data_IF_921900481246
#
_entry.id   IF_921900481246
#
_cell.length_a   1.000
_cell.length_b   1.000
_cell.length_c   1.000
_cell.angle_alpha   90.00
_cell.angle_beta   90.00
_cell.angle_gamma   90.00
#
_symmetry.space_group_name_H-M   'P 1'
#
loop_
_entity.id
_entity.type
_entity.pdbx_description
1 polymer ?
#
# COMPACT_ATOMS: atom_id res chain seq x y z
N UNK A 1 -10.79 -3.03 7.68
CA UNK A 1 -10.87 -4.16 6.31
C UNK A 1 -9.86 -4.85 6.67
N UNK A 2 -9.97 -6.30 5.64
CA UNK A 2 -9.23 -7.39 5.44
C UNK A 2 -8.93 -7.69 4.69
N UNK A 3 -7.84 -8.12 4.27
CA UNK A 3 -7.78 -9.03 2.92
C UNK A 3 -8.41 -10.27 2.61
N UNK A 4 -9.01 -10.54 1.51
CA UNK A 4 -10.26 -11.76 1.83
C UNK A 4 -9.35 -12.42 0.87
N UNK A 5 -8.98 -11.85 -0.68
CA UNK A 5 -8.32 -12.60 -1.79
C UNK A 5 -7.59 -11.85 -2.05
N UNK A 6 -6.38 -12.66 -2.73
CA UNK A 6 -5.44 -12.58 -3.02
C UNK A 6 -4.72 -13.07 -4.77
N UNK A 7 -5.62 -12.89 -6.25
CA UNK A 7 -5.20 -13.23 -7.50
C UNK A 7 -3.73 -12.44 -7.97
N UNK A 8 -3.00 -13.58 -8.59
CA UNK A 8 -1.62 -13.12 -9.15
C UNK A 8 -1.93 -14.21 -10.57
N UNK A 9 -1.42 -13.10 -11.20
CA UNK A 9 -1.51 -13.11 -13.27
C UNK A 9 0.24 -13.03 -13.69
N UNK A 10 0.85 -14.10 -14.04
CA UNK A 10 2.07 -13.84 -14.97
C UNK A 10 3.49 -13.28 -13.99
N UNK A 11 2.48 -13.90 -12.92
CA UNK A 11 3.94 -13.23 -11.81
C UNK A 11 5.10 -13.99 -11.52
N UNK A 12 6.41 -14.62 -12.07
CA UNK A 12 7.76 -15.45 -11.92
C UNK A 12 7.15 -17.23 -12.13
N UNK A 13 6.91 -17.60 -11.40
CA UNK A 13 6.18 -19.04 -11.51
C UNK A 13 5.10 -19.40 -11.54
N UNK A 14 4.44 -18.17 -11.05
CA UNK A 14 2.88 -18.01 -11.09
C UNK A 14 2.02 -17.67 -12.18
N UNK A 15 1.26 -18.77 -13.49
CA UNK A 15 0.82 -18.42 -14.55
C UNK A 15 -0.52 -17.97 -13.54
N UNK A 16 -0.96 -18.48 -12.95
CA UNK A 16 -2.42 -17.74 -12.41
C UNK A 16 -2.84 -18.76 -10.84
N UNK A 17 -2.91 -18.06 -10.38
CA UNK A 17 -3.22 -18.35 -8.79
C UNK A 17 -4.39 -17.41 -8.29
N UNK A 18 -4.75 -17.78 -7.35
CA UNK A 18 -6.05 -17.83 -6.46
C UNK A 18 -5.60 -17.83 -4.77
N UNK A 19 -5.44 -16.89 -4.23
CA UNK A 19 -5.27 -17.20 -2.42
C UNK A 19 -6.35 -16.91 -1.78
N UNK A 20 -6.93 -17.41 -1.17
CA UNK A 20 -7.96 -17.02 0.28
C UNK A 20 -7.26 -16.70 1.32
N UNK A 21 -7.36 -15.83 1.88
CA UNK A 21 -6.83 -14.99 2.94
C UNK A 21 -7.41 -15.32 4.44
N UNK A 22 -6.79 -15.99 5.02
CA UNK A 22 -7.48 -16.02 6.44
C UNK A 22 -6.78 -14.83 7.72
N UNK A 23 -7.11 -14.61 9.14
CA UNK A 23 -6.29 -13.89 9.85
C UNK A 23 -4.60 -14.58 10.17
N UNK A 24 -4.57 -15.69 9.94
CA UNK A 24 -3.09 -16.14 9.71
C UNK A 24 -3.22 -17.16 8.56
N UNK A 25 -2.10 -17.14 7.73
CA UNK A 25 -1.87 -18.07 6.40
C UNK A 25 -1.12 -18.34 6.55
N UNK A 26 -0.75 -20.05 6.48
CA UNK A 26 0.94 -20.31 6.91
C UNK A 26 1.07 -21.29 4.68
N UNK A 27 1.66 -20.37 4.43
CA UNK A 27 1.92 -21.54 3.08
C UNK A 27 3.27 -22.45 3.45
N UNK A 28 3.01 -23.45 3.36
CA UNK A 28 4.00 -24.75 3.26
C UNK A 28 4.27 -25.43 1.66
N UNK A 29 5.46 -26.41 1.85
CA UNK A 29 6.12 -26.80 0.14
C UNK A 29 7.20 -26.83 0.10
N UNK A 30 7.75 -27.57 -0.94
CA UNK A 30 9.18 -28.19 -1.04
C UNK A 30 9.91 -26.43 -1.13
N UNK A 31 11.27 -26.65 -1.32
CA UNK A 31 12.38 -25.26 -1.64
C UNK A 31 11.82 -24.96 -3.29
N UNK A 32 11.71 -23.83 -3.98
CA UNK A 32 11.45 -23.25 -5.02
C UNK A 32 10.51 -23.67 -5.59
N UNK A 33 9.22 -24.08 -4.65
CA UNK A 33 7.85 -23.91 -5.08
C UNK A 33 6.81 -22.74 -5.29
N UNK A 34 7.29 -21.91 -5.20
CA UNK A 34 6.64 -20.28 -5.08
C UNK A 34 6.29 -19.87 -4.55
N UNK A 35 6.63 -20.25 -3.08
CA UNK A 35 6.18 -19.21 -1.53
C UNK A 35 6.65 -17.74 -1.80
N UNK A 36 8.00 -17.89 -1.83
CA UNK A 36 8.52 -16.53 -1.68
C UNK A 36 7.73 -15.50 -2.88
N UNK A 37 7.16 -15.95 -3.95
CA UNK A 37 6.79 -15.35 -4.88
C UNK A 37 5.44 -15.01 -4.89
N UNK A 38 4.62 -15.60 -3.92
CA UNK A 38 3.59 -14.92 -3.65
C UNK A 38 3.67 -13.74 -2.79
N UNK A 39 4.67 -13.42 -1.48
CA UNK A 39 5.06 -12.52 -1.01
C UNK A 39 5.68 -11.39 -1.63
N UNK A 40 6.25 -11.57 -2.11
CA UNK A 40 7.04 -10.75 -3.53
C UNK A 40 5.94 -9.98 -4.02
N UNK A 41 5.11 -10.89 -4.11
CA UNK A 41 3.89 -10.46 -5.65
C UNK A 41 2.77 -9.07 -4.51
N UNK A 42 2.89 -9.47 -3.51
CA UNK A 42 1.87 -8.41 -2.55
C UNK A 42 2.97 -7.52 -2.30
N UNK A 43 4.36 -7.59 -2.19
CA UNK A 43 5.06 -6.49 -1.87
C UNK A 43 5.03 -5.76 -3.03
N UNK A 44 5.33 -6.36 -4.17
CA UNK A 44 5.05 -5.59 -5.82
C UNK A 44 3.57 -5.07 -5.88
N UNK A 45 2.42 -5.04 -5.09
CA UNK A 45 1.37 -4.66 -5.40
C UNK A 45 1.40 -3.51 -4.42
N UNK A 46 2.26 -3.55 -3.24
CA UNK A 46 2.24 -2.26 -2.50
C UNK A 46 2.68 -1.17 -3.03
N UNK A 47 4.06 -1.84 -3.87
CA UNK A 47 4.86 -0.71 -4.76
C UNK A 47 4.31 0.19 -5.41
N UNK A 48 4.70 1.93 -5.37
CA UNK A 48 3.99 2.93 -6.00
C UNK A 48 5.37 3.61 -7.09
N UNK A 49 5.96 2.87 -7.89
CA UNK A 49 6.81 2.92 -8.85
C UNK A 49 7.18 1.68 -9.48
N UNK A 50 7.71 1.95 -10.65
CA UNK A 50 8.27 0.83 -11.88
C UNK A 50 9.62 0.49 -11.40
N UNK A 51 10.39 1.34 -10.18
CA UNK A 51 11.76 1.39 -10.18
C UNK A 51 11.91 -0.18 -9.71
N UNK A 52 13.25 -0.57 -10.30
CA UNK A 52 13.92 -2.14 -10.06
C UNK A 52 13.11 -3.54 -10.67
N UNK A 53 11.41 -2.76 -11.37
CA UNK A 53 11.25 -3.81 -12.18
C UNK A 53 11.86 -4.54 -13.56
N UNK A 54 12.16 -5.41 -13.76
CA UNK A 54 12.71 -6.13 -14.75
C UNK A 54 12.19 -7.27 -15.43
N UNK A 55 12.66 -8.02 -16.23
CA UNK A 55 11.71 -9.40 -17.13
C UNK A 55 11.56 -10.39 -16.14
N UNK A 56 12.49 -10.72 -15.07
CA UNK A 56 12.63 -11.59 -13.81
C UNK A 56 11.02 -11.74 -13.09
N UNK A 57 10.32 -10.43 -12.97
CA UNK A 57 9.23 -10.57 -12.48
C UNK A 57 8.32 -10.79 -13.00
N UNK A 58 8.37 -10.97 -14.51
CA UNK A 58 7.44 -11.69 -15.54
C UNK A 58 7.20 -13.02 -15.69
N UNK A 59 6.20 -13.50 -15.43
CA UNK A 59 6.14 -15.20 -15.63
C UNK A 59 6.91 -16.01 -16.74
N UNK A 60 7.89 -16.34 -16.04
CA UNK A 60 9.34 -17.38 -17.16
C UNK A 60 9.94 -16.31 -18.04
N UNK A 61 9.87 -15.27 -17.41
CA UNK A 61 10.56 -13.98 -18.57
C UNK A 61 9.47 -13.22 -19.44
N UNK A 62 8.68 -14.31 -19.62
CA UNK A 62 7.87 -13.65 -20.84
C UNK A 62 7.16 -12.41 -20.48
N UNK A 63 7.47 -11.23 -21.00
CA UNK A 63 7.26 -10.03 -20.93
C UNK A 63 6.06 -9.18 -22.19
N UNK A 64 5.47 -10.25 -22.74
CA UNK A 64 4.52 -10.38 -24.00
C UNK A 64 3.06 -10.09 -22.87
N UNK A 65 2.91 -11.08 -22.27
CA UNK A 65 1.73 -10.70 -21.22
C UNK A 65 2.03 -9.75 -19.69
N UNK A 66 1.03 -9.11 -19.20
CA UNK A 66 1.14 -8.13 -18.17
C UNK A 66 1.09 -9.32 -16.95
N UNK A 67 1.83 -8.50 -15.79
CA UNK A 67 1.69 -9.21 -14.48
C UNK A 67 0.53 -8.41 -13.65
N UNK A 68 -0.85 -9.25 -13.62
CA UNK A 68 -2.26 -8.47 -13.28
C UNK A 68 -1.97 -9.22 -11.48
N UNK A 69 -2.20 -8.23 -10.55
CA UNK A 69 -2.72 -8.00 -9.54
C UNK A 69 -3.46 -8.12 -9.10
N UNK A 70 -4.90 -8.68 -8.02
CA UNK A 70 -5.89 -8.18 -7.47
C UNK A 70 -6.02 -8.62 -6.14
N UNK A 71 -6.07 -7.77 -5.67
CA UNK A 71 -6.95 -7.84 -3.92
C UNK A 71 -8.09 -7.11 -3.51
N UNK A 72 -8.62 -8.75 -3.15
CA UNK A 72 -10.14 -8.10 -2.45
C UNK A 72 -10.41 -8.05 -1.21
N UNK A 73 -10.68 -7.02 -0.71
CA UNK A 73 -11.14 -6.40 0.58
C UNK A 73 -12.36 -6.71 1.26
N UNK A 74 -12.58 -7.67 2.53
CA UNK A 74 -13.89 -7.79 2.76
C UNK A 74 -13.52 -7.14 4.41
N UNK A 75 -14.67 -7.48 5.04
CA UNK A 75 -15.15 -6.70 6.69
C UNK A 75 -14.50 -5.35 7.02
N UNK A 76 -15.47 -4.72 6.37
CA UNK A 76 -15.48 -3.21 6.71
C UNK A 76 -16.10 -2.48 7.87
N UNK A 77 -15.14 -1.96 8.40
CA UNK A 77 -15.67 -1.16 9.55
C UNK A 77 -16.44 -0.32 9.06
N UNK A 78 -17.39 0.85 10.18
CA UNK A 78 -18.51 1.65 9.65
C UNK A 78 -17.52 2.51 9.36
N UNK A 79 -16.59 3.16 10.06
CA UNK A 79 -15.82 4.90 9.15
C UNK A 79 -15.57 4.11 8.21
N UNK A 80 -15.16 2.96 8.03
CA UNK A 80 -14.52 2.74 6.47
C UNK A 80 -15.53 2.90 4.99
N UNK A 81 -16.67 2.19 5.93
CA UNK A 81 -18.03 2.40 4.94
C UNK A 81 -18.38 3.92 4.52
N UNK A 82 -18.49 4.72 5.63
CA UNK A 82 -19.15 6.05 5.92
C UNK A 82 -18.01 6.91 4.77
N UNK A 83 -16.74 6.46 4.48
CA UNK A 83 -15.35 7.50 4.08
C UNK A 83 -15.96 7.92 2.69
N UNK A 84 -15.74 8.88 2.42
CA UNK A 84 -16.51 9.64 1.43
C UNK A 84 -15.80 9.19 -0.27
N UNK A 85 -14.45 8.95 0.30
CA UNK A 85 -13.62 7.82 -1.49
C UNK A 85 -14.12 6.61 -1.00
N UNK A 86 -14.02 5.73 0.10
CA UNK A 86 -14.07 4.06 0.20
C UNK A 86 -15.51 3.76 -0.58
N UNK A 87 -16.33 4.40 0.25
CA UNK A 87 -17.84 4.33 0.10
C UNK A 87 -18.49 4.18 -1.31
N UNK A 88 -17.79 4.96 -2.67
CA UNK A 88 -17.36 4.44 -3.68
C UNK A 88 -17.09 3.76 -4.65
N UNK A 89 -16.41 2.62 -3.71
CA UNK A 89 -15.28 1.59 -3.94
C UNK A 89 -15.96 0.26 -3.34
N UNK A 90 -17.01 0.18 -2.97
CA UNK A 90 -17.48 -0.81 -2.04
C UNK A 90 -18.81 -1.60 -3.22
N UNK A 91 -18.32 -2.39 -3.39
CA UNK A 91 -19.39 -3.48 -4.42
C UNK A 91 -19.91 -4.31 -3.68
N UNK A 92 -20.53 -4.66 -3.17
CA UNK A 92 -21.45 -6.23 -2.14
C UNK A 92 -20.37 -6.47 -0.73
N UNK A 93 -20.39 -5.53 -0.75
CA UNK A 93 -19.41 -5.71 1.04
C UNK A 93 -18.17 -5.82 0.56
N UNK A 94 -17.19 -5.13 -0.48
CA UNK A 94 -16.51 -5.56 -0.69
C UNK A 94 -15.61 -4.46 -1.28
N UNK A 95 -14.44 -4.15 -1.20
CA UNK A 95 -13.53 -3.66 -2.19
C UNK A 95 -12.59 -4.71 -3.45
N UNK A 96 -12.33 -4.17 -4.33
CA UNK A 96 -11.36 -4.89 -5.02
C UNK A 96 -10.75 -4.24 -6.15
N UNK A 97 -8.88 -4.22 -5.90
CA UNK A 97 -8.41 -3.07 -6.47
C UNK A 97 -6.98 -4.11 -7.19
N UNK A 98 -7.24 -4.02 -8.44
CA UNK A 98 -6.29 -4.33 -9.58
C UNK A 98 -4.61 -3.58 -9.80
N UNK A 99 -4.04 -4.43 -10.07
CA UNK A 99 -2.43 -3.71 -10.00
C UNK A 99 -1.84 -4.38 -11.25
N UNK A 100 -2.05 -3.79 -12.49
CA UNK A 100 -1.56 -4.36 -13.94
C UNK A 100 0.17 -3.87 -14.08
N UNK A 101 0.90 -4.39 -14.22
CA UNK A 101 2.18 -4.26 -14.52
C UNK A 101 2.53 -4.59 -15.94
N UNK A 102 3.29 -3.72 -17.17
CA UNK A 102 3.14 -4.25 -18.13
C UNK A 102 4.80 -3.71 -18.68
N UNK A 103 5.13 -4.29 -20.19
CA UNK A 103 6.31 -4.00 -20.79
C UNK A 103 5.35 -3.17 -21.76
N UNK A 104 6.13 -1.51 -21.94
CA UNK A 104 5.46 -0.67 -23.74
C UNK A 104 6.69 -0.89 -24.38
N UNK A 105 6.17 -1.68 -25.05
CA UNK A 105 7.12 -2.07 -26.72
C UNK A 105 7.56 -0.61 -27.06
N UNK A 106 6.99 0.39 -27.60
CA UNK A 106 7.30 1.55 -28.26
C UNK A 106 7.45 2.48 -27.19
N UNK A 107 7.48 2.57 -26.14
CA UNK A 107 8.25 3.34 -25.50
C UNK A 107 9.85 2.54 -24.74
N UNK A 108 10.05 1.51 -24.28
CA UNK A 108 11.22 0.94 -23.92
C UNK A 108 11.02 0.80 -22.21
N UNK A 109 10.03 0.82 -22.08
CA UNK A 109 9.89 1.16 -20.54
C UNK A 109 8.46 0.29 -19.82
N UNK A 110 8.94 0.05 -18.15
CA UNK A 110 7.69 -0.59 -17.56
C UNK A 110 6.75 0.39 -17.27
N UNK A 111 5.85 0.08 -17.11
CA UNK A 111 4.72 0.80 -16.90
C UNK A 111 3.57 0.31 -15.92
N UNK A 112 2.75 0.84 -15.30
CA UNK A 112 1.79 0.21 -14.25
C UNK A 112 0.68 0.84 -14.04
N UNK A 113 -0.26 0.51 -14.16
CA UNK A 113 -1.68 0.63 -14.33
C UNK A 113 -2.28 0.30 -12.68
N UNK A 114 -3.51 1.17 -12.17
CA UNK A 114 -4.44 0.51 -10.37
C UNK A 114 -5.67 0.38 -11.34
N UNK A 115 -6.87 -0.45 -11.29
CA UNK A 115 -7.51 -0.28 -11.51
C UNK A 115 -8.79 -1.02 -9.96
N UNK A 116 -10.09 -0.39 -10.18
CA UNK A 116 -11.04 -0.08 -9.21
C UNK A 116 -11.89 -1.01 -9.79
N UNK A 117 -12.78 -1.67 -8.97
CA UNK A 117 -14.21 -2.63 -9.27
C UNK A 117 -15.15 -2.02 -8.72
N UNK A 118 -15.94 -1.51 -9.71
CA UNK A 118 -17.18 -0.16 -9.72
C UNK A 118 -18.07 -0.14 -10.40
N UNK A 119 -19.40 -0.11 -10.04
CA UNK A 119 -20.26 0.25 -11.04
C UNK A 119 -19.96 1.79 -11.53
N UNK A 120 -20.29 1.69 -13.10
CA UNK A 120 -20.73 2.97 -13.75
C UNK A 120 -22.18 3.32 -13.38
N UNK A 121 -21.96 4.93 -14.07
CA UNK A 121 -23.31 5.43 -14.10
C UNK A 121 -24.23 4.72 -15.42
N UNK A 122 -25.39 4.26 -15.73
CA UNK A 122 -25.62 3.71 -17.00
C UNK A 122 -25.69 5.02 -18.40
N UNK A 123 -26.32 5.73 -17.57
CA UNK A 123 -26.45 7.45 -18.43
C UNK A 123 -24.89 7.85 -18.49
N UNK A 124 -24.14 8.30 -19.77
CA UNK A 124 -22.73 8.77 -19.51
C UNK A 124 -22.48 10.03 -19.07
N UNK A 125 -23.90 10.93 -19.36
CA UNK A 125 -23.83 12.10 -18.79
C UNK A 125 -23.56 12.37 -17.25
N UNK A 126 -23.99 11.27 -16.22
CA UNK A 126 -23.60 11.14 -15.16
C UNK A 126 -22.47 10.24 -14.65
N UNK A 127 -21.88 9.99 -15.94
CA UNK A 127 -20.33 9.27 -15.58
C UNK A 127 -18.71 10.82 -15.67
N UNK A 128 -18.61 11.05 -14.58
CA UNK A 128 -17.89 12.22 -14.48
C UNK A 128 -16.39 12.19 -15.10
N UNK A 129 -15.95 10.84 -15.56
CA UNK A 129 -14.89 9.89 -15.89
C UNK A 129 -14.63 10.63 -17.50
N UNK A 130 -16.12 10.36 -18.52
CA UNK A 130 -16.70 10.63 -19.46
C UNK A 130 -16.95 12.40 -19.97
N UNK A 131 -16.75 13.17 -18.84
CA UNK A 131 -17.04 14.69 -18.27
C UNK A 131 -16.86 15.19 -19.99
N UNK A 132 -15.35 15.10 -20.37
CA UNK A 132 -15.03 15.66 -21.80
C UNK A 132 -15.73 15.45 -23.06
N UNK A 133 -16.21 14.41 -22.60
CA UNK A 133 -17.06 13.91 -24.01
C UNK A 133 -18.63 15.19 -24.05
N UNK A 134 -19.19 15.46 -23.04
CA UNK A 134 -20.35 16.11 -23.01
C UNK A 134 -20.78 17.82 -22.06
N UNK A 135 -18.95 18.04 -21.87
CA UNK A 135 -18.76 19.07 -21.27
C UNK A 135 -19.72 20.67 -21.68
N UNK A 136 -19.42 20.65 -23.53
CA UNK A 136 -20.44 21.73 -23.62
C UNK A 136 -21.94 21.45 -23.92
N UNK A 137 -22.48 20.51 -23.52
CA UNK A 137 -23.53 20.09 -23.28
C UNK A 137 -24.48 20.44 -21.89
N UNK A 138 -23.44 20.69 -21.07
CA UNK A 138 -24.25 20.38 -19.66
C UNK A 138 -25.88 21.56 -19.32
N UNK A 139 -25.96 22.28 -19.78
CA UNK A 139 -26.57 23.04 -19.47
C UNK A 139 -27.93 22.65 -20.15
N UNK A 140 -27.87 21.93 -21.31
CA UNK A 140 -29.06 21.54 -22.28
C UNK A 140 -29.38 19.65 -21.47
N UNK A 141 -28.18 19.06 -21.04
CA UNK A 141 -28.93 17.94 -20.07
C UNK A 141 -28.93 18.47 -18.62
N UNK A 142 -28.90 19.12 -18.03
CA UNK A 142 -29.72 19.91 -16.20
C UNK A 142 -31.41 19.76 -17.15
N UNK A 143 -31.47 21.08 -18.04
CA UNK A 143 -32.51 20.98 -18.75
C UNK A 143 -33.78 20.40 -19.16
N UNK A 144 -33.12 19.30 -20.19
CA UNK A 144 -33.69 18.39 -20.77
C UNK A 144 -34.40 17.41 -19.63
N UNK A 145 -33.57 16.82 -18.80
CA UNK A 145 -33.66 15.54 -17.56
C UNK A 145 -34.44 16.81 -16.86
N UNK A 146 -34.72 18.05 -16.69
CA UNK A 146 -35.10 18.46 -15.67
C UNK A 146 -34.57 18.20 -13.80
N UNK A 147 -32.88 18.51 -13.98
CA UNK A 147 -32.76 18.03 -13.16
C UNK A 147 -32.20 19.34 -12.01
N UNK A 148 -32.38 18.77 -10.73
CA UNK A 148 -32.73 19.55 -9.29
C UNK A 148 -31.76 20.74 -9.17
N UNK A 149 -32.31 21.51 -8.53
CA UNK A 149 -31.32 22.93 -8.62
C UNK A 149 -30.11 23.31 -8.21
N UNK A 150 -29.74 22.07 -7.54
CA UNK A 150 -28.00 21.65 -6.76
C UNK A 150 -27.36 21.29 -7.71
N UNK A 151 -27.77 21.42 -9.51
CA UNK A 151 -27.27 21.34 -10.52
C UNK A 151 -26.72 23.17 -11.25
N UNK A 152 -27.23 23.91 -10.25
CA UNK A 152 -27.25 24.86 -11.06
C UNK A 152 -26.19 26.11 -9.27
N UNK A 153 -26.06 27.26 -9.98
CA UNK A 153 -25.35 28.02 -8.61
C UNK A 153 -26.62 28.79 -8.40
N UNK A 154 -26.65 29.45 -7.23
CA UNK A 154 -26.79 30.45 -6.75
C UNK A 154 -27.86 31.11 -7.15
N UNK A 155 -27.44 31.84 -8.72
CA UNK A 155 -27.88 32.50 -9.97
C UNK A 155 -27.97 31.94 -10.40
N UNK A 156 -28.41 30.41 -10.42
CA UNK A 156 -29.76 29.66 -11.43
C UNK A 156 -29.06 29.21 -12.96
N UNK A 157 -27.65 29.37 -12.57
CA UNK A 157 -26.11 28.84 -13.84
C UNK A 157 -26.10 27.79 -13.91
N UNK A 158 -25.63 27.17 -14.80
CA UNK A 158 -25.07 25.81 -14.78
C UNK A 158 -23.33 25.87 -15.55
N UNK A 159 -22.91 25.85 -14.25
CA UNK A 159 -21.30 25.61 -14.70
C UNK A 159 -20.74 24.31 -15.00
N UNK A 160 -19.40 24.19 -15.23
CA UNK A 160 -18.96 23.12 -14.82
C UNK A 160 -18.90 22.32 -13.47
N UNK A 161 -18.52 23.35 -12.37
CA UNK A 161 -18.17 22.75 -11.01
C UNK A 161 -19.70 22.44 -10.21
N UNK A 162 -20.48 23.41 -10.36
CA UNK A 162 -21.69 23.24 -9.71
C UNK A 162 -22.87 21.78 -10.69
N UNK A 163 -22.44 21.45 -11.92
CA UNK A 163 -22.56 20.18 -12.64
C UNK A 163 -22.04 19.18 -11.59
N UNK A 164 -20.74 19.09 -11.34
CA UNK A 164 -19.85 18.19 -11.24
C UNK A 164 -20.13 17.59 -9.54
N UNK A 165 -20.16 18.58 -9.01
CA UNK A 165 -21.52 18.44 -7.67
C UNK A 165 -22.47 18.19 -7.61
N UNK A 166 -23.69 18.25 -8.40
CA UNK A 166 -24.49 18.24 -8.76
C UNK A 166 -24.76 16.57 -8.94
N UNK A 167 -24.14 15.97 -10.30
CA UNK A 167 -23.77 14.75 -9.88
C UNK A 167 -23.53 13.59 -8.89
N UNK A 168 -22.40 14.42 -8.31
CA UNK A 168 -21.69 13.48 -6.63
C UNK A 168 -23.06 13.43 -5.95
N UNK A 169 -24.26 14.37 -6.05
CA UNK A 169 -25.19 14.64 -5.02
C UNK A 169 -26.17 13.58 -5.40
N UNK A 170 -26.17 13.75 -6.85
CA UNK A 170 -27.29 13.09 -7.03
C UNK A 170 -27.19 11.59 -7.56
N UNK A 171 -25.62 10.75 -7.32
CA UNK A 171 -25.16 9.70 -6.85
C UNK A 171 -25.39 9.28 -5.30
N UNK A 172 -25.19 10.38 -4.72
CA UNK A 172 -25.35 10.35 -3.06
C UNK A 172 -26.71 10.09 -2.34
N UNK A 173 -27.26 10.62 -3.45
CA UNK A 173 -28.90 10.61 -3.05
C UNK A 173 -29.31 9.04 -3.45
N UNK A 174 -28.91 8.46 -4.59
CA UNK A 174 -29.22 7.15 -5.01
C UNK A 174 -30.31 6.97 -6.71
N UNK A 175 -29.99 8.53 -6.67
CA UNK A 175 -31.06 9.02 -8.20
C UNK A 175 -30.59 8.84 -9.17
N UNK A 176 -29.54 7.92 -9.74
CA UNK A 176 -28.47 7.50 -10.78
C UNK A 176 -28.84 6.29 -10.59
N UNK A 177 -28.87 5.68 -11.79
CA UNK A 177 -29.16 4.03 -12.15
C UNK A 177 -28.13 3.96 -12.74
N UNK A 178 -27.04 3.17 -11.81
CA UNK A 178 -25.73 2.39 -11.70
C UNK A 178 -26.01 0.85 -12.96
N UNK A 179 -25.06 1.07 -13.52
CA UNK A 179 -25.26 -0.28 -14.58
C UNK A 179 -24.21 -1.30 -13.84
N UNK A 180 -23.64 -2.45 -14.30
CA UNK A 180 -23.16 -3.36 -13.93
C UNK A 180 -21.61 -3.18 -13.62
N UNK A 181 -21.11 -3.35 -12.43
CA UNK A 181 -19.83 -3.00 -12.12
C UNK A 181 -18.27 -3.34 -12.63
N UNK A 182 -17.56 -3.16 -13.07
CA UNK A 182 -16.48 -3.42 -13.70
C UNK A 182 -14.83 -2.49 -13.89
N UNK A 183 -13.44 -2.84 -14.47
CA UNK A 183 -12.71 -2.55 -14.00
C UNK A 183 -12.48 -0.87 -14.68
N UNK A 184 -12.32 -0.28 -13.44
CA UNK A 184 -11.81 1.36 -13.86
C UNK A 184 -10.62 1.21 -13.51
N UNK A 185 -10.30 2.22 -14.45
CA UNK A 185 -8.60 2.59 -14.85
C UNK A 185 -8.33 4.09 -13.51
N UNK A 186 -7.36 4.07 -13.25
CA UNK A 186 -7.14 5.14 -12.14
C UNK A 186 -8.00 5.70 -11.12
N UNK A 187 -8.35 5.36 -10.57
CA UNK A 187 -9.87 5.65 -9.74
C UNK A 187 -9.49 7.08 -9.00
N UNK A 188 -9.53 8.25 -9.77
CA UNK A 188 -9.66 9.48 -8.85
C UNK A 188 -8.46 9.58 -7.51
N UNK A 189 -6.85 9.64 -8.44
CA UNK A 189 -5.55 9.49 -7.35
C UNK A 189 -4.92 8.26 -6.51
N UNK A 190 -5.08 7.52 -7.02
CA UNK A 190 -5.23 6.41 -6.27
C UNK A 190 -3.34 5.93 -5.70
N UNK A 191 -2.69 6.75 -6.03
CA UNK A 191 -1.42 7.14 -5.69
C UNK A 191 -1.52 7.85 -4.00
N UNK A 192 -2.54 8.98 -4.10
CA UNK A 192 -1.76 9.13 -2.56
C UNK A 192 -3.45 9.36 -2.19
N UNK A 193 -4.69 8.77 -2.78
CA UNK A 193 -5.52 8.46 -1.50
C UNK A 193 -5.53 6.94 -1.13
N UNK A 194 -5.62 5.97 -2.17
CA UNK A 194 -5.58 4.53 -1.48
C UNK A 194 -4.65 4.47 -0.93
N UNK A 195 -3.38 4.32 -1.60
CA UNK A 195 -2.17 4.19 -0.91
C UNK A 195 -2.37 4.39 0.95
N UNK A 196 -2.65 5.18 1.24
CA UNK A 196 -3.26 5.87 2.64
C UNK A 196 -4.27 4.81 3.65
N UNK A 197 -5.29 4.42 2.43
CA UNK A 197 -6.27 3.63 3.23
C UNK A 197 -6.51 2.31 2.92
N UNK A 198 -5.28 1.68 2.56
CA UNK A 198 -5.12 -0.05 2.38
C UNK A 198 -4.70 0.06 3.84
N UNK A 199 -4.95 -1.63 4.69
CA UNK A 199 -4.22 -1.70 5.71
C UNK A 199 -2.83 -2.11 4.72
N UNK A 200 -1.91 -1.63 5.99
CA UNK A 200 -0.41 -1.39 5.36
C UNK A 200 0.12 -2.42 5.63
N UNK A 201 1.37 -2.82 4.46
CA UNK A 201 2.08 -4.03 4.26
C UNK A 201 3.16 -4.06 4.67
N UNK A 202 3.52 -5.19 5.56
CA UNK A 202 4.94 -5.08 6.04
C UNK A 202 5.50 -6.49 5.96
N UNK A 203 6.57 -6.54 4.61
CA UNK A 203 7.17 -7.98 4.77
C UNK A 203 8.39 -8.17 5.06
N UNK A 204 8.76 -8.95 5.42
CA UNK A 204 10.21 -9.65 6.56
C UNK A 204 10.28 -10.41 5.96
N UNK A 205 11.44 -10.67 4.66
CA UNK A 205 12.09 -11.71 4.07
C UNK A 205 12.96 -12.54 4.52
N UNK A 206 13.72 -13.83 4.01
CA UNK A 206 14.16 -14.98 4.77
C UNK A 206 15.89 -14.02 4.33
N UNK A 207 16.57 -14.20 5.84
CA UNK A 207 17.17 -13.31 5.88
C UNK A 207 18.63 -14.15 4.86
N UNK A 208 18.64 -13.53 3.63
CA UNK A 208 19.99 -13.33 2.79
C UNK A 208 21.07 -12.34 3.26
N UNK A 209 20.28 -10.82 3.44
CA UNK A 209 21.04 -9.87 3.83
C UNK A 209 20.28 -8.97 5.40
N UNK A 210 20.58 -9.74 6.47
CA UNK A 210 20.52 -8.99 7.94
C UNK A 210 20.85 -7.85 8.06
N UNK A 211 22.28 -7.64 7.39
CA UNK A 211 23.00 -6.42 7.39
C UNK A 211 22.27 -5.03 7.04
N UNK A 212 21.20 -5.38 5.63
CA UNK A 212 20.68 -4.64 5.11
C UNK A 212 19.20 -4.28 5.80
N UNK A 213 18.52 -5.43 6.28
CA UNK A 213 17.14 -5.42 7.22
C UNK A 213 17.79 -4.15 8.72
N UNK A 214 18.41 -4.28 8.92
CA UNK A 214 19.30 -3.62 10.13
C UNK A 214 18.79 -1.83 10.14
N UNK A 215 19.23 -1.48 8.90
CA UNK A 215 19.20 0.36 8.24
C UNK A 215 18.30 0.57 8.39
N UNK A 216 17.88 1.75 9.53
CA UNK A 216 16.97 2.63 9.09
C UNK A 216 15.93 2.93 7.77
N UNK A 217 17.00 2.59 6.65
CA UNK A 217 16.23 3.09 5.16
C UNK A 217 14.72 2.51 5.43
N UNK A 218 14.11 3.39 4.68
CA UNK A 218 12.41 3.41 4.30
C UNK A 218 12.31 2.13 3.44
N UNK A 219 13.50 1.32 3.09
CA UNK A 219 13.10 0.35 2.79
C UNK A 219 13.21 -0.88 2.90
N UNK A 220 13.24 -1.30 4.67
CA UNK A 220 13.40 -2.23 5.52
C UNK A 220 12.50 -2.07 6.31
N UNK A 221 11.76 -3.42 6.86
CA UNK A 221 10.76 -3.61 7.54
C UNK A 221 10.75 -2.78 8.91
N UNK A 222 11.92 -2.51 9.31
CA UNK A 222 12.67 -1.55 10.62
C UNK A 222 12.31 -0.56 10.54
N UNK A 223 12.80 0.24 9.45
CA UNK A 223 12.88 1.93 8.97
C UNK A 223 11.32 1.95 8.71
N UNK A 224 10.87 0.96 8.02
CA UNK A 224 8.90 1.03 7.77
C UNK A 224 8.53 1.31 9.43
N UNK A 225 8.70 0.54 9.93
CA UNK A 225 7.92 0.21 11.45
C UNK A 225 8.20 1.76 11.72
N UNK A 226 9.71 2.24 12.36
CA UNK A 226 10.38 3.59 12.90
C UNK A 226 9.22 4.73 12.33
N UNK A 227 9.47 4.47 10.89
CA UNK A 227 9.00 5.64 10.27
C UNK A 227 7.14 5.39 10.17
N UNK A 228 6.41 4.49 10.51
CA UNK A 228 5.32 5.03 11.31
C UNK A 228 4.54 5.09 12.21
N UNK A 229 5.69 4.51 13.38
CA UNK A 229 5.73 5.27 14.46
C UNK A 229 5.93 6.45 15.01
N UNK A 230 6.88 7.20 14.10
CA UNK A 230 7.61 8.44 14.22
C UNK A 230 6.51 9.70 13.48
N UNK A 231 5.98 9.08 12.83
CA UNK A 231 5.01 10.13 11.75
C UNK A 231 3.72 9.76 13.05
N UNK A 232 3.36 9.23 13.91
CA UNK A 232 2.27 9.13 14.79
C UNK A 232 3.03 10.18 15.67
N UNK A 233 3.47 9.84 16.04
CA UNK A 233 4.08 10.92 17.55
C UNK A 233 4.45 12.00 16.95
N UNK A 234 5.00 12.16 15.85
CA UNK A 234 4.44 13.72 15.13
C UNK A 234 3.28 14.11 14.99
N UNK A 235 2.28 13.43 14.60
CA UNK A 235 1.42 13.98 14.55
C UNK A 235 0.41 14.28 15.67
N UNK A 236 0.48 13.55 17.11
CA UNK A 236 0.24 13.79 18.08
C UNK A 236 0.75 14.99 19.11
N UNK A 237 1.94 15.42 18.64
CA UNK A 237 3.07 16.48 19.90
C UNK A 237 2.37 17.48 18.98
N UNK A 238 2.33 18.89 19.63
CA UNK A 238 1.95 19.99 19.67
C UNK A 238 3.65 20.40 19.34
N UNK A 239 4.68 20.20 19.99
CA UNK A 239 6.06 20.66 19.66
C UNK A 239 6.59 20.19 17.78
N UNK A 240 6.17 19.08 17.51
CA UNK A 240 6.51 19.17 16.49
C UNK A 240 5.86 19.85 15.06
N UNK A 241 4.78 20.29 15.47
CA UNK A 241 4.13 21.16 14.50
C UNK A 241 4.88 22.67 14.63
N UNK A 242 5.30 23.25 16.11
CA UNK A 242 6.12 24.09 15.75
C UNK A 242 7.78 23.95 15.42
N UNK A 243 8.17 22.68 15.39
CA UNK A 243 9.43 22.34 14.50
C UNK A 243 9.10 22.30 12.50
N UNK A 244 8.12 21.60 12.20
CA UNK A 244 7.66 21.97 11.50
C UNK A 244 7.59 23.42 10.49
N UNK A 245 6.57 24.14 11.22
CA UNK A 245 6.72 25.54 10.86
C UNK A 245 7.96 25.91 10.73
N UNK A 246 8.90 25.71 11.80
CA UNK A 246 10.48 26.51 11.49
C UNK A 246 11.01 26.21 10.55
N UNK A 247 11.19 24.54 9.69
CA UNK A 247 11.44 24.07 8.64
C UNK A 247 10.81 24.87 7.91
N UNK A 248 9.43 25.05 7.34
CA UNK A 248 8.54 25.66 6.54
C UNK A 248 9.15 27.07 6.25
N UNK A 249 9.87 28.15 7.20
CA UNK A 249 10.15 29.36 7.38
C UNK A 249 11.46 29.42 6.74
N UNK A 250 12.52 28.42 7.41
CA UNK A 250 13.63 28.25 6.83
C UNK A 250 13.53 28.02 5.50
N UNK A 251 12.85 26.92 4.75
CA UNK A 251 12.35 26.66 3.41
C UNK A 251 11.96 27.95 2.54
N UNK A 252 11.09 29.05 3.04
CA UNK A 252 10.76 29.74 2.04
C UNK A 252 12.17 30.77 1.93
N UNK A 253 13.15 31.01 3.23
CA UNK A 253 14.23 31.79 3.30
C UNK A 253 15.56 31.27 2.14
N UNK A 254 15.41 29.64 1.69
CA UNK A 254 16.27 29.39 0.84
C UNK A 254 16.30 28.93 -0.34
N UNK A 255 14.55 29.11 -0.73
CA UNK A 255 13.88 28.47 -1.74
C UNK A 255 12.78 29.65 -2.18
N UNK A 256 12.63 29.55 -4.32
CA UNK A 256 11.56 30.75 -4.60
C UNK A 256 10.41 29.75 -3.66
N UNK A 257 9.15 30.90 -4.29
CA UNK A 257 7.88 30.32 -3.66
C UNK A 257 7.31 29.51 -5.14
N UNK A 258 6.44 28.45 -4.57
CA UNK A 258 5.66 27.57 -5.85
C UNK A 258 5.65 28.51 -7.01
N UNK A 259 4.99 30.06 -6.85
CA UNK A 259 4.54 30.46 -8.25
C UNK A 259 5.65 31.34 -8.46
N UNK A 260 7.39 30.68 -8.01
CA UNK A 260 8.09 31.18 -8.62
C UNK A 260 9.14 32.62 -8.41
N UNK A 261 7.64 33.77 -7.42
CA UNK A 261 8.39 34.36 -6.58
C UNK A 261 9.67 34.28 -5.80
N UNK A 262 10.20 35.12 -5.30
CA UNK A 262 11.63 35.30 -4.64
C UNK A 262 10.97 35.34 -3.26
N UNK A 263 9.76 36.10 -2.52
CA UNK A 263 9.70 36.14 -1.19
C UNK A 263 10.56 36.87 -0.73
N UNK A 264 10.46 35.62 0.45
CA UNK A 264 11.41 36.44 1.71
C UNK A 264 12.72 35.96 1.71
N UNK A 265 13.12 35.01 0.34
CA UNK A 265 14.43 34.73 0.30
C UNK A 265 15.54 35.23 -0.02
N UNK A 266 16.35 34.78 0.73
CA UNK A 266 17.96 35.52 0.93
C UNK A 266 18.69 36.06 -0.17
N UNK A 267 18.76 37.50 0.00
CA UNK A 267 19.46 38.19 -1.07
C UNK A 267 21.02 37.49 -1.42
N UNK A 268 21.52 37.11 -0.58
CA UNK A 268 22.85 36.35 -1.16
C UNK A 268 22.68 35.25 -2.32
N UNK A 269 21.42 34.51 -1.77
CA UNK A 269 21.35 33.43 -3.06
C UNK A 269 20.94 34.01 -4.06
N UNK A 270 20.27 34.81 -4.45
CA UNK A 270 19.82 36.10 -5.75
C UNK A 270 20.85 36.47 -5.77
N UNK A 271 22.02 37.63 -5.25
CA UNK A 271 23.23 37.80 -6.04
C UNK A 271 24.19 36.96 -6.76
N UNK A 272 24.04 35.56 -5.74
CA UNK A 272 24.96 33.95 -6.49
C UNK A 272 24.45 34.16 -7.95
N UNK A 273 23.00 33.37 -7.88
CA UNK A 273 22.23 33.20 -9.28
C UNK A 273 22.29 34.72 -10.30
N UNK A 274 21.91 35.72 -9.77
CA UNK A 274 22.25 37.09 -10.91
C UNK A 274 23.52 37.05 -11.37
N UNK A 275 25.00 36.51 -10.09
CA UNK A 275 25.93 36.52 -10.46
C UNK A 275 26.84 35.22 -11.40
N UNK A 276 26.22 33.82 -11.37
CA UNK A 276 26.34 32.85 -12.27
C UNK A 276 25.74 32.88 -13.47
N UNK A 277 24.24 33.73 -13.90
CA UNK A 277 24.00 33.69 -14.95
C UNK A 277 24.38 34.89 -15.44
N UNK A 278 24.81 35.92 -14.83
CA UNK A 278 25.81 36.79 -16.08
C UNK A 278 26.51 36.16 -16.66
N UNK A 279 28.01 35.70 -16.02
CA UNK A 279 29.13 34.93 -15.95
C UNK A 279 28.74 33.32 -16.91
N UNK A 280 27.70 32.97 -17.36
CA UNK A 280 27.16 31.74 -17.94
C UNK A 280 26.56 32.21 -19.43
N UNK A 281 26.14 34.12 -19.22
CA UNK A 281 25.45 34.57 -20.74
C UNK A 281 26.71 34.84 -21.49
N UNK A 282 27.65 35.04 -20.97
CA UNK A 282 29.32 35.43 -21.71
C UNK A 282 29.01 34.60 -22.76
N UNK A 283 28.97 33.23 -22.18
CA UNK A 283 28.96 31.87 -23.41
C UNK A 283 28.26 31.50 -24.15
N UNK A 284 26.87 31.02 -23.31
CA UNK A 284 25.80 31.04 -23.24
C UNK A 284 24.39 31.81 -23.80
N UNK A 285 23.77 32.71 -24.34
CA UNK A 285 23.40 33.62 -24.68
C UNK A 285 21.73 33.36 -23.84
N UNK A 286 21.08 33.91 -23.18
CA UNK A 286 19.79 33.82 -22.87
C UNK A 286 20.11 32.47 -21.68
N UNK A 287 20.86 32.00 -21.16
CA UNK A 287 21.12 31.10 -20.04
C UNK A 287 20.88 31.67 -18.42
N UNK A 288 19.53 31.04 -17.72
CA UNK A 288 19.59 31.16 -15.97
C UNK A 288 20.13 30.72 -15.60
N UNK A 289 20.91 30.45 -14.36
CA UNK A 289 20.69 29.84 -13.37
C UNK A 289 19.66 30.26 -11.99
N UNK A 290 19.35 28.71 -11.71
CA UNK A 290 18.21 28.61 -10.43
C UNK A 290 18.92 28.09 -9.38
N UNK A 291 19.16 28.42 -8.47
CA UNK A 291 19.43 27.70 -6.67
C UNK A 291 18.73 26.79 -6.14
N UNK A 292 17.69 25.61 -6.45
CA UNK A 292 17.43 25.13 -4.98
C UNK A 292 18.19 24.21 -4.01
N UNK A 293 17.59 24.98 -2.96
CA UNK A 293 18.29 23.77 -1.83
C UNK A 293 17.02 23.03 -1.34
N UNK A 294 17.67 21.68 -1.29
CA UNK A 294 16.65 20.71 -1.02
C UNK A 294 16.62 20.99 1.08
N UNK A 295 15.42 21.07 1.45
CA UNK A 295 15.51 21.44 2.72
C UNK A 295 14.83 19.87 3.60
N UNK A 296 15.65 19.55 4.26
CA UNK A 296 14.79 18.37 4.93
C UNK A 296 13.33 18.18 5.78
N UNK A 297 12.38 17.31 5.50
CA UNK A 297 11.32 17.19 5.71
C UNK A 297 11.52 16.99 7.60
N UNK A 298 10.52 17.00 8.33
CA UNK A 298 10.50 16.58 9.74
C UNK A 298 10.85 15.39 9.74
N UNK A 299 10.23 14.26 8.98
CA UNK A 299 10.54 12.86 8.81
C UNK A 299 11.81 12.46 8.76
N UNK A 300 12.58 13.31 8.37
CA UNK A 300 14.00 12.76 7.95
C UNK A 300 14.87 12.52 8.97
N UNK A 301 14.76 13.72 9.73
CA UNK A 301 15.30 13.67 10.81
C UNK A 301 15.55 12.09 11.84
N UNK A 302 15.01 11.08 11.34
CA UNK A 302 14.37 9.94 11.77
C UNK A 302 15.20 9.09 10.81
N UNK A 303 15.20 9.03 10.09
CA UNK A 303 15.77 8.29 8.85
C UNK A 303 16.78 7.81 9.30
N UNK A 304 17.87 8.09 10.09
CA UNK A 304 19.04 7.68 10.78
C UNK A 304 19.28 7.00 11.79
N UNK A 305 17.81 6.79 12.60
CA UNK A 305 17.91 6.38 13.93
C UNK A 305 18.43 5.10 14.05
N UNK A 306 19.35 4.35 15.16
CA UNK A 306 20.67 3.63 15.34
C UNK A 306 19.61 3.13 16.44
N UNK A 307 19.92 1.85 16.46
CA UNK A 307 19.03 1.22 17.94
C UNK A 307 20.15 0.67 17.93
N UNK A 308 20.70 0.82 19.43
CA UNK A 308 21.73 0.04 20.12
C UNK A 308 21.06 -1.05 21.32
N UNK A 309 22.11 -2.20 21.28
CA UNK A 309 21.96 -3.03 21.77
C UNK A 309 22.80 -3.38 23.04
N UNK A 310 22.51 -3.18 24.15
CA UNK A 310 23.36 -3.66 25.22
C UNK A 310 23.00 -5.26 25.94
N UNK A 311 24.17 -6.15 25.68
CA UNK A 311 24.13 -7.31 25.99
C UNK A 311 25.66 -8.02 26.86
N UNK A 312 25.50 -6.74 27.58
CA UNK A 312 27.32 -6.70 28.57
C UNK A 312 27.92 -5.79 27.84
N UNK A 313 28.18 -5.08 26.39
CA UNK A 313 28.64 -4.35 25.76
C UNK A 313 27.64 -4.02 24.43
N UNK A 314 27.75 -2.44 24.85
CA UNK A 314 26.61 -1.85 23.91
C UNK A 314 27.12 -1.17 22.52
N UNK A 315 26.16 -1.87 21.81
CA UNK A 315 26.97 -2.26 20.01
C UNK A 315 25.89 -2.09 19.09
N UNK A 316 25.73 -1.54 17.98
CA UNK A 316 24.50 -0.94 17.29
C UNK A 316 24.03 -2.75 16.81
N UNK A 317 22.65 -2.35 16.00
CA UNK A 317 22.03 -3.88 15.77
C UNK A 317 22.59 -4.87 14.93
N UNK A 318 23.51 -3.54 13.73
CA UNK A 318 24.48 -4.32 12.81
C UNK A 318 25.31 -4.56 13.14
N UNK A 319 26.03 -4.72 14.21
CA UNK A 319 27.66 -5.55 14.61
C UNK A 319 26.85 -6.86 15.31
N UNK A 320 25.40 -7.04 15.98
CA UNK A 320 25.11 -7.89 16.36
C UNK A 320 24.95 -9.22 15.40
N UNK A 321 25.11 -10.64 16.02
CA UNK A 321 24.35 -11.81 15.34
C UNK A 321 22.97 -11.91 14.95
N UNK A 322 22.58 -12.53 13.39
CA UNK A 322 21.78 -12.53 12.86
C UNK A 322 19.90 -13.30 14.01
N UNK A 323 20.10 -14.35 14.53
CA UNK A 323 19.55 -14.29 15.64
C UNK A 323 19.05 -13.24 16.42
N UNK A 324 19.91 -12.61 16.65
CA UNK A 324 19.70 -11.22 17.63
C UNK A 324 19.07 -10.15 17.01
N UNK A 325 19.63 -9.94 16.09
CA UNK A 325 18.36 -9.23 14.85
C UNK A 325 17.28 -9.42 14.68
N UNK A 326 16.96 -10.71 14.24
CA UNK A 326 15.99 -10.80 13.97
C UNK A 326 14.87 -10.78 15.23
N UNK A 327 15.36 -11.47 16.80
CA UNK A 327 14.61 -10.95 18.00
C UNK A 327 13.90 -9.73 17.80
N UNK A 328 14.70 -9.01 17.25
CA UNK A 328 14.82 -7.60 18.22
C UNK A 328 13.72 -6.77 16.99
N UNK A 329 13.70 -7.74 15.82
CA UNK A 329 12.57 -6.78 14.34
C UNK A 329 11.51 -7.92 15.23
N UNK A 330 11.29 -8.72 15.83
CA UNK A 330 10.13 -9.28 16.41
C UNK A 330 9.40 -8.31 17.83
N UNK A 331 10.40 -8.27 18.44
CA UNK A 331 10.33 -7.65 19.84
C UNK A 331 9.42 -6.15 19.29
N UNK A 332 10.32 -5.53 18.07
CA UNK A 332 9.71 -4.41 17.98
C UNK A 332 8.04 -4.61 17.02
N UNK A 333 7.75 -5.36 16.33
CA UNK A 333 6.68 -5.94 15.87
C UNK A 333 5.59 -5.93 16.50
N UNK A 334 5.91 -6.84 17.79
CA UNK A 334 5.21 -6.88 19.00
C UNK A 334 5.09 -5.37 19.81
N UNK A 335 5.96 -4.98 19.98
CA UNK A 335 5.91 -3.25 20.73
C UNK A 335 4.72 -2.70 20.00
N UNK A 336 5.02 -2.24 18.50
CA UNK A 336 4.40 -1.59 17.63
C UNK A 336 2.88 -1.96 17.63
N UNK A 337 2.44 -3.55 17.50
CA UNK A 337 1.11 -3.81 17.50
C UNK A 337 0.46 -3.87 18.82
N UNK A 338 1.19 -3.51 20.59
CA UNK A 338 0.78 -3.18 21.38
C UNK A 338 0.60 -1.57 21.77
N UNK A 339 1.36 -0.97 21.26
CA UNK A 339 1.46 0.55 21.01
C UNK A 339 0.01 0.79 20.25
N UNK A 340 -0.11 0.47 19.18
CA UNK A 340 -1.03 0.81 18.42
C UNK A 340 -2.45 0.64 19.55
N UNK A 341 -2.61 -0.21 20.00
CA UNK A 341 -3.69 -0.64 20.92
C UNK A 341 -4.00 -0.20 21.85
N UNK A 342 -2.90 0.53 22.64
CA UNK A 342 -2.97 1.15 24.02
C UNK A 342 -3.21 2.49 23.42
N UNK A 343 -2.54 3.38 22.40
CA UNK A 343 -3.40 4.74 22.10
C UNK A 343 -4.53 4.45 21.62
N UNK A 344 -5.01 3.24 20.89
CA UNK A 344 -6.65 3.54 19.86
C UNK A 344 -7.43 3.45 21.39
N UNK A 345 -7.35 2.58 22.56
CA UNK A 345 -8.11 2.94 23.57
C UNK A 345 -7.89 3.76 24.52
N UNK A 346 -7.27 4.29 24.57
CA UNK A 346 -6.98 5.87 25.12
C UNK A 346 -7.84 7.10 24.54
N UNK A 347 -8.04 7.49 23.53
CA UNK A 347 -8.38 8.71 22.49
C UNK A 347 -9.92 8.14 22.25
N UNK A 348 -10.85 6.95 22.40
CA UNK A 348 -11.88 6.90 22.13
C UNK A 348 -12.42 7.15 20.36
N UNK A 349 -11.05 7.54 19.19
CA UNK A 349 -11.06 7.36 18.31
C UNK A 349 -9.58 6.63 17.87
N UNK A 350 -10.15 5.23 17.46
CA UNK A 350 -9.08 4.36 16.76
C UNK A 350 -8.71 4.99 15.05
N UNK A 351 -7.90 5.06 15.09
CA UNK A 351 -7.42 5.25 13.66
C UNK A 351 -8.03 4.53 12.26
N UNK A 352 -8.73 5.64 11.74
CA UNK A 352 -9.70 4.93 10.51
C UNK A 352 -8.93 3.53 9.73
N UNK A 353 -7.96 3.41 9.85
CA UNK A 353 -7.33 2.64 9.16
C UNK A 353 -6.13 1.80 10.10
N UNK A 354 -6.12 0.89 10.86
CA UNK A 354 -4.96 0.67 11.91
C UNK A 354 -4.78 -0.69 11.48
N UNK A 355 -5.22 -1.15 11.42
CA UNK A 355 -5.24 -3.02 10.43
C UNK A 355 -3.75 -3.05 9.59
N UNK A 356 -2.70 -3.93 9.16
CA UNK A 356 -1.98 -4.33 9.04
C UNK A 356 -1.50 -5.53 8.38
N UNK A 357 -1.21 -6.26 7.39
CA UNK A 357 -0.81 -6.83 7.21
C UNK A 357 0.93 -7.61 7.57
N UNK A 358 1.29 -8.72 8.07
CA UNK A 358 2.20 -9.19 8.63
C UNK A 358 2.76 -10.09 7.48
N UNK A 359 3.35 -10.24 6.16
CA UNK A 359 4.24 -11.32 5.48
C UNK A 359 5.69 -11.48 6.02
N UNK A 360 5.76 -12.68 6.51
CA UNK A 360 6.95 -13.02 7.02
C UNK A 360 7.42 -14.74 6.26
N UNK A 361 8.98 -14.13 5.94
CA UNK A 361 9.38 -15.26 5.18
C UNK A 361 10.40 -16.18 5.78
N UNK A 362 10.20 -17.23 6.35
CA UNK A 362 11.13 -18.54 7.06
C UNK A 362 11.13 -17.50 8.28
N UNK A 363 10.05 -17.37 9.05
CA UNK A 363 10.57 -16.87 10.46
C UNK A 363 11.14 -18.42 11.72
N UNK A 364 11.29 -19.19 11.28
CA UNK A 364 12.17 -20.22 12.10
C UNK A 364 13.70 -20.24 11.69
N UNK A 365 14.02 -19.50 10.86
CA UNK A 365 15.67 -19.31 10.33
C UNK A 365 16.52 -18.91 12.06
N UNK A 366 17.59 -19.65 12.57
CA UNK A 366 18.44 -18.94 13.17
C UNK A 366 17.55 -19.16 15.04
N UNK A 367 16.42 -19.52 14.83
CA UNK A 367 15.43 -19.85 16.23
C UNK A 367 15.97 -21.36 16.50
N UNK A 368 15.69 -21.41 17.96
CA UNK A 368 16.33 -23.22 18.41
C UNK A 368 14.19 -23.29 18.55
N UNK A 369 14.31 -24.95 18.67
CA UNK A 369 12.54 -24.92 18.50
C UNK A 369 11.72 -24.43 19.99
N UNK A 370 12.27 -23.69 21.04
CA UNK A 370 11.49 -23.76 21.89
C UNK A 370 11.34 -22.17 21.58
N UNK A 371 12.37 -21.38 20.74
CA UNK A 371 11.99 -19.91 20.45
C UNK A 371 10.67 -19.62 18.88
N UNK A 372 10.94 -20.53 17.92
CA UNK A 372 9.84 -21.09 16.97
C UNK A 372 8.72 -21.46 17.65
N UNK A 373 8.56 -22.04 18.47
CA UNK A 373 7.01 -22.27 19.36
C UNK A 373 6.48 -20.66 20.27
N UNK A 374 7.22 -20.05 20.61
CA UNK A 374 6.96 -18.57 21.30
C UNK A 374 7.20 -17.68 20.75
N UNK A 375 7.70 -17.99 19.34
CA UNK A 375 7.14 -16.63 18.12
C UNK A 375 5.78 -17.26 18.01
N UNK A 376 5.55 -18.45 17.44
CA UNK A 376 4.29 -18.57 17.03
C UNK A 376 2.94 -18.30 17.58
N UNK A 377 2.83 -18.13 18.87
CA UNK A 377 2.14 -18.11 19.92
C UNK A 377 2.18 -15.78 19.73
N UNK A 378 3.05 -15.17 19.60
CA UNK A 378 3.02 -14.06 19.51
C UNK A 378 2.75 -14.00 17.86
N UNK A 379 2.79 -14.50 16.60
CA UNK A 379 2.13 -14.59 15.64
C UNK A 379 0.60 -14.52 15.60
N UNK A 380 0.27 -15.75 16.52
CA UNK A 380 -1.04 -15.71 16.73
C UNK A 380 -2.09 -14.66 17.65
N UNK A 381 -1.10 -13.98 18.59
CA UNK A 381 -1.78 -12.50 19.11
C UNK A 381 -1.55 -11.70 18.13
N UNK A 382 -0.80 -11.45 17.24
CA UNK A 382 -1.07 -10.49 16.57
C UNK A 382 -2.12 -11.04 15.53
N UNK A 383 -2.22 -12.19 15.11
CA UNK A 383 -3.39 -12.46 14.40
C UNK A 383 -4.41 -12.01 14.88
N UNK A 384 -4.96 -12.02 15.91
CA UNK A 384 -6.55 -11.60 16.17
C UNK A 384 -6.81 -10.40 16.02
N UNK A 385 -6.10 -9.38 15.87
CA UNK A 385 -6.66 -7.96 15.33
C UNK A 385 -6.19 -7.69 13.90
N UNK A 386 -4.32 -8.33 13.63
CA UNK A 386 -4.18 -7.91 12.22
C UNK A 386 -4.22 -9.24 11.47
N UNK A 387 -3.82 -9.06 9.98
CA UNK A 387 -3.49 -10.48 9.45
C UNK A 387 -2.44 -10.33 9.24
N UNK A 388 -1.45 -12.40 9.20
CA UNK A 388 -0.06 -12.48 9.34
C UNK A 388 -0.37 -13.25 7.84
N UNK A 389 1.07 -13.69 7.55
CA UNK A 389 0.89 -14.37 6.26
C UNK A 389 2.39 -14.88 6.79
N UNK A 390 2.46 -16.38 6.66
CA UNK A 390 4.26 -16.99 7.00
C UNK A 390 4.29 -17.84 5.59
N UNK A 391 5.86 -17.69 5.30
CA UNK A 391 6.38 -18.93 4.54
C UNK A 391 7.39 -19.64 5.48
N UNK A 392 6.90 -20.82 5.55
CA UNK A 392 7.47 -21.60 6.92
C UNK A 392 7.99 -23.22 5.93
N UNK A 393 9.30 -23.62 6.49
CA UNK A 393 9.32 -25.13 6.13
C UNK A 393 9.09 -26.01 7.88
N UNK A 394 9.19 -25.14 8.35
CA UNK A 394 9.30 -25.79 9.93
C UNK A 394 7.78 -26.09 10.70
N UNK A 395 7.46 -27.64 11.18
CA UNK A 395 6.22 -27.90 11.36
C UNK A 395 5.87 -27.74 12.95
N UNK A 396 6.89 -26.49 13.09
CA UNK A 396 6.22 -25.81 14.57
C UNK A 396 5.36 -24.65 14.52
N UNK A 397 5.17 -24.15 13.19
CA UNK A 397 4.39 -22.93 12.66
C UNK A 397 2.79 -23.92 11.98
N UNK A 398 3.08 -24.99 11.77
CA UNK A 398 1.78 -25.97 11.21
C UNK A 398 0.79 -26.03 12.23
N UNK A 399 -0.01 -26.20 12.85
CA UNK A 399 -0.66 -26.67 13.69
C UNK A 399 -2.10 -27.15 13.06
N UNK A 400 -2.46 -28.44 13.03
CA UNK A 400 -3.57 -29.44 12.77
C UNK A 400 -4.63 -28.91 13.22
N UNK A 401 -5.25 -27.58 14.22
CA UNK A 401 -6.82 -27.51 14.92
C UNK A 401 -6.47 -25.81 13.58
N UNK A 402 -5.66 -25.67 12.78
CA UNK A 402 -5.61 -24.39 12.08
C UNK A 402 -5.65 -25.24 10.87
N UNK A 403 -5.73 -26.05 10.19
CA UNK A 403 -6.08 -26.58 8.65
C UNK A 403 -6.26 -25.85 7.68
N UNK A 404 -7.48 -25.23 7.98
CA UNK A 404 -8.30 -24.12 7.06
C UNK A 404 -7.09 -22.99 6.53
N UNK A 405 -5.93 -22.45 7.65
CA UNK A 405 -5.21 -21.82 8.01
C UNK A 405 -4.10 -22.09 6.55
N UNK A 406 -3.77 -22.94 6.54
CA UNK A 406 -2.81 -24.04 5.73
C UNK A 406 -3.08 -23.58 3.68
N UNK A 407 -1.82 -23.07 2.80
CA UNK A 407 -1.99 -23.34 1.68
C UNK A 407 -0.69 -24.14 1.10
N UNK A 408 -0.76 -25.37 0.79
CA UNK A 408 0.17 -26.31 0.05
C UNK A 408 0.55 -25.81 -1.17
N UNK A 409 1.73 -25.49 -1.33
CA UNK A 409 2.20 -24.80 -2.30
C UNK A 409 3.48 -26.35 -3.01
N UNK A 410 2.79 -26.70 -4.55
CA UNK A 410 3.92 -27.53 -5.41
C UNK A 410 4.38 -26.62 -6.46
N UNK A 411 4.99 -27.18 -7.06
CA UNK A 411 5.52 -26.67 -8.52
C UNK A 411 6.45 -28.29 -9.06
N UNK A 412 6.11 -28.90 -10.27
CA UNK A 412 6.21 -29.71 -10.92
C UNK A 412 6.89 -29.80 -12.10
N UNK A 413 8.43 -30.18 -12.55
CA UNK A 413 9.10 -30.00 -13.63
C UNK A 413 9.34 -28.92 -13.97
N UNK A 414 9.95 -27.84 -13.01
CA UNK A 414 10.10 -26.66 -13.59
C UNK A 414 8.75 -25.68 -13.65
N UNK A 415 7.45 -26.18 -14.20
CA UNK A 415 6.13 -25.84 -14.42
C UNK A 415 5.87 -24.50 -13.16
N UNK A 416 4.60 -24.49 -13.43
CA UNK A 416 3.72 -23.01 -12.60
C UNK A 416 3.76 -23.41 -11.53
N UNK A 417 4.15 -22.50 -10.80
CA UNK A 417 3.72 -22.83 -9.28
C UNK A 417 1.94 -23.36 -8.99
N UNK A 418 1.29 -24.54 -8.20
CA UNK A 418 0.43 -24.98 -7.88
C UNK A 418 -0.29 -24.78 -6.53
N UNK A 419 -0.93 -23.93 -6.08
CA UNK A 419 -1.82 -24.51 -5.00
C UNK A 419 -2.97 -25.10 -4.62
N UNK A 420 -2.87 -25.70 -3.55
CA UNK A 420 -4.03 -26.12 -3.16
C UNK A 420 -4.20 -25.83 -1.40
N UNK A 421 -5.71 -25.54 -1.16
CA UNK A 421 -5.61 -24.48 -0.35
C UNK A 421 -7.91 -25.45 0.59
N UNK A 422 -7.25 -26.09 1.58
CA UNK A 422 -8.70 -25.71 1.76
C UNK A 422 -9.94 -24.57 2.69
N UNK A 423 -10.57 -24.70 1.87
CA UNK A 423 -11.79 -23.15 1.47
C UNK A 423 -12.84 -23.89 2.44
N UNK A 424 -13.08 -25.17 3.03
CA UNK A 424 -14.66 -25.55 3.46
C UNK A 424 -14.29 -26.26 5.02
N UNK A 425 -14.90 -26.90 5.55
CA UNK A 425 -14.99 -27.72 6.81
C UNK A 425 -15.14 -29.19 5.94
N UNK A 426 -13.73 -29.90 6.37
CA UNK A 426 -13.18 -31.26 6.00
C UNK A 426 -14.27 -32.03 7.28
N UNK A 427 -14.71 -31.64 7.71
CA UNK A 427 -15.89 -32.06 9.35
C UNK A 427 -17.26 -32.66 8.56
N UNK A 428 -17.73 -31.10 7.71
CA UNK A 428 -18.80 -31.27 7.14
C UNK A 428 -18.90 -31.87 5.79
N UNK A 429 -18.10 -31.68 5.15
CA UNK A 429 -17.97 -33.14 3.69
C UNK A 429 -17.81 -34.12 4.38
N UNK A 430 -17.00 -34.97 5.04
CA UNK A 430 -17.19 -36.75 5.64
C UNK A 430 -18.69 -36.98 6.07
N UNK A 431 -18.86 -35.68 6.88
CA UNK A 431 -20.90 -36.01 7.23
C UNK A 431 -21.25 -36.04 5.79
N UNK A 432 -21.17 -35.42 4.99
CA UNK A 432 -22.36 -35.34 3.72
C UNK A 432 -21.66 -36.43 2.78
N UNK A 433 -20.75 -37.06 2.77
CA UNK A 433 -20.07 -38.34 1.95
C UNK A 433 -20.65 -39.45 2.87
N UNK A 434 -20.42 -39.18 4.37
CA UNK A 434 -20.61 -40.75 4.91
C UNK A 434 -22.51 -41.10 5.20
N UNK A 435 -23.20 -39.84 4.88
CA UNK A 435 -24.31 -39.76 4.30
C UNK A 435 -25.18 -40.19 3.44
N UNK A 436 -24.41 -39.78 2.33
CA UNK A 436 -24.80 -39.98 0.92
C UNK A 436 -23.90 -41.49 0.17
N UNK A 437 -23.64 -42.46 1.14
CA UNK A 437 -23.70 -43.43 1.04
C UNK A 437 -24.24 -44.91 2.25
#
# INVERSE_FOLDING_TARGET
MKLKHFDIEHFRTIENLSLSMSEMLIMVGENNCGKSNILRALDLFYQDSVRGINDEHFCFKDCSLPISLTLTFDRLEDAEKDHPILKNWIYDGEIKIKKVVQWEKEQGKYSMQFFGWQSKPKEEHFDLKSFDNYKANIKNIVDENKLPDYFRTEKGTVTQASYKDGVKKHIENGLVEMGDPGWIVNPGGYKEVFGSLLPRFHFVPAVRDAQDESKTTQQTVFGKLINDLTNRIISQNPKFEEVKQQIEGLRKYLNKESDGSDGDRLQEIKDLESTLSSMISENLPNTKVGIEIVTPELIDLFKDTVVNIDDSIPTSINAKGHGLQRAIVFAYIRAYAKFIDETEKSQGKGPLFSNFILAIEEPELYWHPNGQRKMFNVLEEIAKTDQVILCTHSNFFVNMHNYQNIAILSRENNGPTKLSQFTGDIFVQEEIESKSR
#
